data_IF_483220878810
#
_entry.id   IF_483220878810
#
_cell.length_a   1.000
_cell.length_b   1.000
_cell.length_c   1.000
_cell.angle_alpha   90.00
_cell.angle_beta   90.00
_cell.angle_gamma   90.00
#
_symmetry.space_group_name_H-M   'P 1'
#
loop_
_entity.id
_entity.type
_entity.pdbx_description
1 polymer ?
#
# COMPACT_ATOMS: atom_id res chain seq x y z
N UNK A 1 -26.39 -22.37 76.25
CA UNK A 1 -25.29 -23.44 76.98
C UNK A 1 -25.61 -24.92 76.58
N UNK A 2 -25.40 -25.47 74.95
CA UNK A 2 -24.51 -26.31 74.50
C UNK A 2 -23.44 -27.29 75.04
N UNK A 3 -23.55 -28.10 74.33
CA UNK A 3 -22.37 -28.85 74.29
C UNK A 3 -22.99 -30.66 74.44
N UNK A 4 -22.95 -31.54 73.64
CA UNK A 4 -21.64 -31.65 72.37
C UNK A 4 -22.31 -32.71 71.14
N UNK A 5 -22.20 -32.39 69.94
CA UNK A 5 -22.22 -32.94 68.55
C UNK A 5 -20.44 -33.68 68.97
N UNK A 6 -20.45 -35.04 68.56
CA UNK A 6 -19.39 -35.36 67.45
C UNK A 6 -19.75 -36.91 67.16
N UNK A 7 -20.77 -37.62 66.51
CA UNK A 7 -20.86 -38.94 66.09
C UNK A 7 -20.32 -38.00 64.49
N UNK A 8 -18.99 -38.46 64.13
CA UNK A 8 -18.10 -38.09 63.06
C UNK A 8 -18.97 -38.12 62.01
N UNK A 9 -19.23 -37.17 61.48
CA UNK A 9 -19.86 -36.03 59.52
C UNK A 9 -19.04 -36.96 58.85
N UNK A 10 -17.91 -37.44 59.06
CA UNK A 10 -17.18 -37.47 57.73
C UNK A 10 -17.51 -38.80 57.30
N UNK A 11 -18.47 -39.83 57.88
CA UNK A 11 -18.44 -40.95 57.43
C UNK A 11 -20.08 -41.17 56.17
N UNK A 12 -20.82 -39.90 56.31
CA UNK A 12 -21.90 -39.67 55.54
C UNK A 12 -21.84 -38.83 54.80
N UNK A 13 -22.64 -38.82 53.15
CA UNK A 13 -22.08 -38.18 51.98
C UNK A 13 -23.49 -37.86 51.62
N UNK A 14 -23.91 -36.89 51.31
CA UNK A 14 -24.83 -36.48 50.68
C UNK A 14 -25.26 -36.52 49.40
N UNK A 15 -26.39 -36.34 48.66
CA UNK A 15 -26.73 -36.62 47.10
C UNK A 15 -25.76 -35.83 46.33
N UNK A 16 -25.77 -34.52 47.01
CA UNK A 16 -24.60 -33.42 46.38
C UNK A 16 -23.44 -33.97 46.00
N UNK A 17 -22.62 -34.55 47.44
CA UNK A 17 -21.39 -34.76 47.48
C UNK A 17 -20.95 -36.07 47.14
N UNK A 18 -21.96 -37.01 46.39
CA UNK A 18 -21.93 -38.06 46.14
C UNK A 18 -21.83 -37.94 45.06
N UNK A 19 -22.58 -37.18 44.30
CA UNK A 19 -22.62 -36.69 42.89
C UNK A 19 -21.03 -36.24 42.40
N UNK A 20 -20.88 -35.10 42.84
CA UNK A 20 -19.25 -34.27 42.74
C UNK A 20 -18.19 -35.67 42.62
N UNK A 21 -18.18 -36.69 43.92
CA UNK A 21 -17.33 -38.14 44.15
C UNK A 21 -17.15 -39.21 42.90
N UNK A 22 -18.75 -39.18 42.19
CA UNK A 22 -18.47 -39.99 40.83
C UNK A 22 -18.42 -39.37 39.82
N UNK A 23 -18.35 -37.86 39.56
CA UNK A 23 -18.64 -37.06 38.48
C UNK A 23 -19.84 -37.31 37.97
N UNK A 24 -20.89 -37.46 38.78
CA UNK A 24 -22.37 -37.60 37.66
C UNK A 24 -23.21 -36.99 38.09
N UNK A 25 -24.68 -36.84 37.04
CA UNK A 25 -25.78 -35.84 37.52
C UNK A 25 -26.89 -36.94 38.90
N UNK A 26 -27.82 -36.40 39.55
CA UNK A 26 -28.14 -36.45 40.41
C UNK A 26 -29.16 -37.65 39.68
N UNK A 27 -29.32 -38.09 38.45
CA UNK A 27 -30.30 -39.19 38.00
C UNK A 27 -29.54 -40.12 37.88
N UNK A 28 -28.25 -40.53 37.63
CA UNK A 28 -27.44 -41.06 37.82
C UNK A 28 -27.80 -42.14 38.77
N UNK A 29 -27.84 -41.45 40.02
CA UNK A 29 -27.42 -41.80 41.58
C UNK A 29 -28.86 -42.92 41.29
N UNK A 30 -30.04 -42.17 41.36
CA UNK A 30 -31.45 -43.06 41.83
C UNK A 30 -31.69 -43.56 40.89
N UNK A 31 -31.25 -43.34 39.65
CA UNK A 31 -32.04 -44.66 38.68
C UNK A 31 -31.14 -45.51 37.97
N UNK A 32 -29.78 -45.48 38.27
CA UNK A 32 -28.65 -46.43 38.35
C UNK A 32 -28.49 -47.07 39.15
N UNK A 33 -27.45 -46.49 39.99
CA UNK A 33 -27.19 -47.22 40.95
C UNK A 33 -28.00 -47.28 42.26
N UNK A 34 -29.45 -46.58 42.66
CA UNK A 34 -29.91 -46.75 44.25
C UNK A 34 -30.94 -48.09 43.56
N UNK A 35 -31.80 -47.51 42.09
CA UNK A 35 -32.54 -48.80 41.60
C UNK A 35 -32.02 -50.36 41.49
N UNK A 36 -30.46 -50.18 41.05
CA UNK A 36 -30.34 -51.57 40.88
C UNK A 36 -29.79 -51.77 42.10
N UNK A 37 -29.71 -51.75 43.29
CA UNK A 37 -29.11 -51.85 44.53
C UNK A 37 -27.67 -52.10 44.87
N UNK A 38 -27.12 -50.94 43.81
CA UNK A 38 -25.47 -50.28 43.72
C UNK A 38 -25.14 -49.65 44.96
N UNK A 39 -26.13 -48.93 45.55
CA UNK A 39 -25.98 -47.64 46.51
C UNK A 39 -27.25 -47.69 47.75
N UNK A 40 -27.07 -48.11 48.58
CA UNK A 40 -27.96 -47.84 49.59
C UNK A 40 -28.66 -46.34 50.57
N UNK A 41 -29.80 -45.92 50.12
CA UNK A 41 -29.84 -45.09 51.42
C UNK A 41 -29.69 -45.10 52.87
N UNK A 42 -28.24 -44.70 53.75
CA UNK A 42 -28.14 -45.03 54.64
C UNK A 42 -28.98 -44.18 55.56
N UNK A 43 -28.92 -42.78 55.49
CA UNK A 43 -29.71 -42.13 56.30
C UNK A 43 -30.31 -40.98 55.83
N UNK A 44 -31.43 -40.54 56.30
CA UNK A 44 -32.49 -39.85 55.78
C UNK A 44 -32.97 -38.54 56.63
N UNK A 45 -32.62 -37.05 56.30
CA UNK A 45 -32.89 -36.17 57.14
C UNK A 45 -33.89 -35.08 56.27
N UNK A 46 -34.84 -35.26 56.84
CA UNK A 46 -36.21 -34.49 56.10
C UNK A 46 -36.42 -35.29 54.56
N UNK A 47 -35.74 -34.49 53.38
CA UNK A 47 -35.93 -34.67 51.52
C UNK A 47 -34.60 -35.12 51.72
N UNK A 48 -33.67 -35.30 52.35
CA UNK A 48 -32.33 -35.47 51.97
C UNK A 48 -31.51 -36.95 52.03
N UNK A 49 -31.34 -37.41 51.15
CA UNK A 49 -30.67 -38.92 51.76
C UNK A 49 -29.38 -38.66 51.33
N UNK A 50 -28.61 -39.89 52.38
CA UNK A 50 -27.18 -39.81 52.63
C UNK A 50 -26.86 -41.02 52.59
N UNK A 51 -25.57 -41.07 52.00
CA UNK A 51 -25.29 -42.66 51.78
C UNK A 51 -23.89 -42.70 52.73
N UNK A 52 -23.09 -43.73 53.03
CA UNK A 52 -21.79 -43.98 53.10
C UNK A 52 -20.65 -43.87 52.74
N UNK A 53 -19.57 -42.95 52.53
CA UNK A 53 -18.18 -42.34 51.81
C UNK A 53 -17.75 -43.97 51.46
N UNK A 54 -17.97 -44.93 51.62
CA UNK A 54 -16.85 -46.30 51.36
C UNK A 54 -17.80 -46.54 50.58
N UNK A 55 -19.01 -46.57 50.31
CA UNK A 55 -19.86 -46.83 48.99
C UNK A 55 -19.94 -46.38 48.37
N UNK A 56 -19.53 -44.83 47.87
CA UNK A 56 -19.50 -44.04 46.90
C UNK A 56 -18.39 -44.42 46.85
N UNK A 57 -17.42 -44.38 47.02
CA UNK A 57 -15.75 -44.70 46.54
C UNK A 57 -15.51 -46.13 46.11
N UNK A 58 -16.04 -47.16 46.53
CA UNK A 58 -16.31 -48.26 45.99
C UNK A 58 -17.21 -48.46 44.34
N UNK A 59 -17.76 -47.54 44.42
CA UNK A 59 -18.49 -47.07 43.13
C UNK A 59 -17.53 -46.33 42.08
N UNK A 60 -16.77 -45.24 42.88
CA UNK A 60 -16.04 -44.93 42.09
C UNK A 60 -14.58 -45.26 41.71
N UNK A 61 -14.30 -46.36 42.01
CA UNK A 61 -13.43 -46.86 41.76
C UNK A 61 -13.75 -48.46 40.51
N UNK A 62 -15.16 -48.69 41.14
CA UNK A 62 -15.72 -49.38 39.83
C UNK A 62 -15.93 -49.12 38.36
N UNK A 63 -15.93 -47.49 38.48
CA UNK A 63 -16.12 -46.76 37.32
C UNK A 63 -14.89 -46.19 36.48
N UNK A 64 -14.13 -46.30 37.35
CA UNK A 64 -12.58 -46.32 36.75
C UNK A 64 -11.93 -46.98 36.23
N UNK A 65 -12.46 -48.40 36.34
CA UNK A 65 -12.37 -49.73 35.60
C UNK A 65 -13.00 -50.14 34.48
N UNK A 66 -14.38 -49.61 34.26
CA UNK A 66 -15.44 -49.11 33.75
C UNK A 66 -14.90 -47.91 32.16
N UNK A 67 -14.17 -46.95 32.57
CA UNK A 67 -14.16 -45.95 31.48
C UNK A 67 -13.51 -46.59 30.30
N UNK A 68 -13.26 -47.67 30.26
CA UNK A 68 -12.65 -48.39 28.77
C UNK A 68 -14.19 -47.96 27.87
N UNK A 69 -14.35 -47.67 27.18
CA UNK A 69 -15.58 -47.18 26.31
C UNK A 69 -16.07 -48.42 25.54
N UNK A 70 -16.90 -49.62 26.15
CA UNK A 70 -17.90 -50.09 25.60
C UNK A 70 -18.95 -49.88 24.27
N UNK A 71 -18.95 -49.37 23.68
CA UNK A 71 -19.54 -49.00 22.38
C UNK A 71 -19.88 -50.12 21.90
N UNK A 72 -20.84 -51.37 22.92
CA UNK A 72 -21.94 -52.06 22.07
C UNK A 72 -23.17 -51.63 21.63
N UNK A 73 -22.83 -51.80 20.45
CA UNK A 73 -24.28 -50.97 20.21
C UNK A 73 -25.44 -51.76 20.96
N UNK A 74 -26.62 -51.45 21.25
CA UNK A 74 -27.58 -52.19 21.40
C UNK A 74 -28.63 -52.91 20.75
N UNK A 75 -27.84 -53.84 20.48
CA UNK A 75 -28.99 -54.82 18.97
C UNK A 75 -28.78 -55.92 19.25
N UNK A 76 -28.41 -57.02 20.29
CA UNK A 76 -28.51 -58.00 20.39
C UNK A 76 -28.49 -58.58 21.61
N UNK A 77 -29.38 -58.68 22.17
CA UNK A 77 -29.86 -59.42 23.64
C UNK A 77 -31.19 -59.38 23.88
N UNK A 78 -32.00 -60.21 22.83
CA UNK A 78 -33.17 -61.18 22.67
C UNK A 78 -32.46 -62.74 22.52
N UNK A 79 -33.16 -63.63 23.22
CA UNK A 79 -32.71 -65.12 23.22
C UNK A 79 -31.36 -65.67 23.38
N UNK A 80 -31.00 -66.04 24.68
CA UNK A 80 -30.91 -66.89 25.41
C UNK A 80 -31.02 -66.99 26.95
N UNK A 81 -31.35 -67.06 27.62
CA UNK A 81 -31.93 -67.20 28.93
C UNK A 81 -31.91 -68.77 28.45
N UNK A 82 -30.92 -70.20 28.61
CA UNK A 82 -31.41 -71.08 29.19
C UNK A 82 -30.16 -72.07 29.18
N UNK A 83 -29.63 -72.95 30.24
CA UNK A 83 -29.04 -73.89 30.46
C UNK A 83 -27.68 -73.87 30.63
N UNK A 84 -27.20 -74.48 32.21
CA UNK A 84 -25.98 -75.41 32.44
C UNK A 84 -24.82 -74.78 32.95
N UNK A 85 -24.49 -74.20 34.53
CA UNK A 85 -23.94 -75.18 35.18
C UNK A 85 -22.88 -75.83 34.61
N UNK A 86 -21.58 -75.25 34.52
CA UNK A 86 -20.29 -76.26 34.72
C UNK A 86 -19.04 -75.52 34.88
N UNK A 87 -17.60 -76.00 35.06
CA UNK A 87 -17.11 -74.97 35.72
C UNK A 87 -15.68 -75.46 34.73
N UNK A 88 -15.27 -74.47 33.65
CA UNK A 88 -14.34 -74.17 32.74
C UNK A 88 -14.34 -73.10 32.35
N UNK A 89 -14.63 -71.94 32.88
CA UNK A 89 -14.28 -70.17 32.47
C UNK A 89 -12.85 -69.64 31.86
N UNK A 90 -11.90 -70.63 32.34
CA UNK A 90 -10.97 -69.66 31.76
C UNK A 90 -10.25 -69.45 30.36
N UNK A 91 -10.50 -70.50 29.45
CA UNK A 91 -10.47 -70.50 28.37
C UNK A 91 -11.22 -69.43 27.23
N UNK A 92 -12.24 -69.47 27.38
CA UNK A 92 -13.21 -68.42 26.94
C UNK A 92 -12.88 -67.08 27.43
N UNK A 93 -12.85 -66.78 28.43
CA UNK A 93 -12.13 -65.16 28.81
C UNK A 93 -11.50 -65.56 28.51
N UNK A 94 -10.41 -65.86 28.22
CA UNK A 94 -8.85 -65.87 27.73
C UNK A 94 -8.92 -65.86 25.96
N UNK A 95 -10.02 -66.37 25.44
CA UNK A 95 -10.54 -65.85 24.01
C UNK A 95 -11.18 -64.66 23.65
N UNK A 96 -12.35 -64.13 24.36
CA UNK A 96 -12.39 -62.98 24.48
C UNK A 96 -11.64 -61.94 25.11
N UNK A 97 -10.41 -62.36 25.75
CA UNK A 97 -9.74 -61.00 26.01
C UNK A 97 -8.90 -60.80 24.34
N UNK A 98 -8.24 -61.87 24.28
CA UNK A 98 -7.60 -61.88 22.81
C UNK A 98 -8.46 -61.40 21.37
N UNK A 99 -9.63 -61.27 21.71
CA UNK A 99 -10.41 -60.75 20.93
C UNK A 99 -10.87 -59.32 21.12
N UNK A 100 -10.90 -58.94 21.97
CA UNK A 100 -10.89 -57.79 22.81
C UNK A 100 -9.83 -56.59 22.57
N UNK A 101 -8.17 -57.04 22.44
CA UNK A 101 -6.92 -56.99 21.87
C UNK A 101 -6.52 -56.74 20.92
N UNK A 102 -7.12 -57.58 20.50
CA UNK A 102 -7.41 -57.92 18.78
C UNK A 102 -7.98 -56.18 18.07
N UNK A 103 -9.23 -56.03 18.50
CA UNK A 103 -10.43 -55.12 17.88
C UNK A 103 -9.68 -53.90 18.20
N UNK A 104 -8.82 -53.80 19.67
CA UNK A 104 -8.38 -52.48 20.21
C UNK A 104 -6.90 -51.66 19.48
N UNK A 105 -6.26 -53.10 19.01
CA UNK A 105 -5.04 -53.26 18.19
C UNK A 105 -5.39 -52.31 16.67
N UNK A 106 -6.65 -52.75 16.23
CA UNK A 106 -6.82 -52.67 14.90
C UNK A 106 -7.44 -51.14 15.14
N UNK A 107 -8.11 -50.38 15.90
CA UNK A 107 -9.21 -49.51 16.46
C UNK A 107 -7.80 -48.27 16.54
N UNK A 108 -7.13 -48.70 16.95
CA UNK A 108 -5.45 -47.78 17.20
C UNK A 108 -4.46 -47.50 15.78
N UNK A 109 -4.81 -48.62 15.53
CA UNK A 109 -4.35 -48.46 13.55
C UNK A 109 -4.90 -47.31 12.92
N UNK A 110 -6.21 -47.86 13.11
CA UNK A 110 -7.26 -47.17 12.52
C UNK A 110 -7.02 -45.37 12.78
N UNK A 111 -7.01 -45.57 13.87
CA UNK A 111 -7.00 -43.90 14.09
C UNK A 111 -5.37 -43.45 13.92
N UNK A 112 -4.63 -44.45 13.78
CA UNK A 112 -3.32 -43.54 13.50
C UNK A 112 -3.50 -43.21 12.09
N UNK A 113 -4.04 -43.96 11.33
CA UNK A 113 -4.09 -43.82 9.83
C UNK A 113 -4.79 -42.68 9.17
N UNK A 114 -5.97 -42.43 10.24
CA UNK A 114 -6.40 -41.34 10.22
C UNK A 114 -6.06 -40.47 10.57
N UNK A 115 -5.33 -40.08 11.43
CA UNK A 115 -4.25 -39.02 11.89
C UNK A 115 -3.27 -38.47 10.86
N UNK A 116 -2.55 -39.94 10.22
CA UNK A 116 -1.91 -39.43 8.97
C UNK A 116 -1.91 -39.51 7.96
N UNK A 117 -3.80 -39.52 7.47
CA UNK A 117 -4.39 -38.76 6.36
C UNK A 117 -4.39 -37.75 6.55
N UNK A 118 -4.67 -37.06 7.79
CA UNK A 118 -5.26 -35.65 7.96
C UNK A 118 -3.69 -34.64 7.99
N UNK A 119 -2.60 -35.25 8.56
CA UNK A 119 -1.39 -34.43 8.88
C UNK A 119 -0.98 -34.23 7.26
N UNK A 120 -0.79 -34.96 6.15
CA UNK A 120 -0.40 -34.97 4.81
C UNK A 120 -0.75 -33.63 4.19
N UNK A 121 -2.38 -33.27 4.31
CA UNK A 121 -2.64 -31.95 3.62
C UNK A 121 -2.74 -31.11 4.07
N UNK A 122 -2.50 -30.91 5.84
CA UNK A 122 -1.99 -29.57 6.26
C UNK A 122 -0.86 -29.53 6.15
N UNK A 123 0.52 -30.37 5.98
CA UNK A 123 1.34 -30.05 5.67
C UNK A 123 1.69 -29.38 4.18
N UNK A 124 1.08 -29.93 3.10
CA UNK A 124 0.88 -29.00 1.73
C UNK A 124 0.10 -27.56 1.77
N UNK A 125 -0.82 -27.59 2.58
CA UNK A 125 -1.63 -26.35 2.86
C UNK A 125 -0.45 -25.09 3.13
N UNK A 126 0.16 -25.52 4.22
CA UNK A 126 1.47 -24.88 4.70
C UNK A 126 2.17 -24.27 3.77
N UNK A 127 2.97 -25.13 2.95
CA UNK A 127 3.76 -25.07 2.38
C UNK A 127 3.08 -23.89 1.29
N UNK A 128 2.14 -24.37 0.39
CA UNK A 128 1.82 -23.66 -0.03
C UNK A 128 1.20 -21.97 0.23
N UNK A 129 0.99 -21.66 1.64
CA UNK A 129 0.89 -20.48 2.36
C UNK A 129 2.48 -19.79 1.91
N UNK A 130 3.03 -20.58 2.68
CA UNK A 130 4.99 -20.12 2.36
C UNK A 130 5.24 -19.56 1.33
N UNK A 131 4.69 -20.72 -0.14
CA UNK A 131 4.99 -19.61 -1.24
C UNK A 131 4.30 -18.81 -1.92
N UNK A 132 3.23 -18.62 -1.65
CA UNK A 132 2.19 -17.11 -1.42
C UNK A 132 2.73 -15.99 -0.69
N UNK A 133 3.67 -16.03 0.94
CA UNK A 133 3.93 -15.19 1.13
C UNK A 133 5.57 -14.74 0.41
N UNK A 134 6.02 -15.22 0.04
CA UNK A 134 7.59 -15.70 -0.64
C UNK A 134 7.02 -14.66 -1.76
N UNK A 135 5.97 -15.05 -2.72
CA UNK A 135 5.28 -14.21 -4.30
C UNK A 135 4.85 -12.83 -4.01
N UNK A 136 4.25 -12.84 -2.64
CA UNK A 136 3.71 -11.43 -2.45
C UNK A 136 4.93 -10.97 -1.63
N UNK A 137 5.54 -10.99 -1.17
CA UNK A 137 6.97 -10.16 -0.71
C UNK A 137 8.27 -9.83 -2.28
N UNK A 138 8.23 -10.65 -2.99
CA UNK A 138 8.43 -10.50 -4.26
C UNK A 138 7.53 -9.49 -5.05
N UNK A 139 6.23 -9.41 -4.71
CA UNK A 139 5.48 -8.67 -5.40
C UNK A 139 5.49 -6.49 -4.66
N UNK A 140 6.11 -7.15 -3.52
CA UNK A 140 5.69 -5.80 -2.70
C UNK A 140 7.02 -5.15 -3.27
N UNK A 141 8.37 -6.03 -3.54
CA UNK A 141 10.04 -5.12 -3.74
C UNK A 141 9.40 -4.72 -5.27
N UNK A 142 8.74 -5.34 -5.84
CA UNK A 142 8.55 -4.38 -7.45
C UNK A 142 7.88 -3.43 -7.41
N UNK A 143 6.59 -3.38 -6.81
CA UNK A 143 6.01 -2.24 -6.34
C UNK A 143 6.79 -0.90 -5.82
N UNK A 144 7.71 -0.96 -4.92
CA UNK A 144 8.24 -0.07 -4.14
C UNK A 144 9.71 0.18 -5.13
N UNK A 145 10.05 -0.51 -6.01
CA UNK A 145 11.06 -0.06 -6.95
C UNK A 145 10.28 0.68 -8.04
N UNK A 146 8.99 0.61 -8.32
CA UNK A 146 8.20 0.97 -9.46
C UNK A 146 7.74 2.14 -8.46
N UNK A 147 7.28 2.62 -7.55
CA UNK A 147 7.03 3.56 -6.96
C UNK A 147 8.11 4.74 -7.00
N UNK A 148 9.03 4.12 -6.29
CA UNK A 148 10.87 4.66 -6.76
C UNK A 148 10.97 5.66 -7.78
N UNK A 149 11.20 4.78 -8.70
CA UNK A 149 11.20 5.55 -10.09
C UNK A 149 10.07 6.37 -10.68
N UNK A 150 9.00 6.07 -10.21
CA UNK A 150 7.79 7.08 -10.60
C UNK A 150 8.18 8.66 -10.04
N UNK A 151 8.86 8.48 -9.08
CA UNK A 151 8.71 9.65 -8.24
C UNK A 151 10.09 10.56 -8.61
N UNK A 152 11.28 9.73 -9.00
CA UNK A 152 12.12 10.02 -9.55
C UNK A 152 11.91 10.68 -11.19
N UNK A 153 11.30 10.18 -11.59
CA UNK A 153 10.63 10.60 -13.37
C UNK A 153 9.60 11.81 -13.34
N UNK A 154 8.98 11.89 -11.91
CA UNK A 154 8.21 13.07 -11.44
C UNK A 154 9.03 14.02 -11.26
N UNK A 155 10.04 13.77 -10.70
CA UNK A 155 11.13 14.69 -10.09
C UNK A 155 11.68 15.62 -11.25
N UNK A 156 12.41 14.74 -11.89
CA UNK A 156 13.04 14.83 -13.25
C UNK A 156 12.60 15.66 -14.09
N UNK A 157 10.95 14.98 -14.60
CA UNK A 157 10.12 15.76 -15.20
C UNK A 157 10.01 17.61 -14.93
N UNK A 158 9.44 17.59 -13.46
CA UNK A 158 9.46 18.86 -12.92
C UNK A 158 10.50 19.56 -12.82
N UNK A 159 11.94 19.57 -12.63
CA UNK A 159 12.71 20.26 -12.57
C UNK A 159 13.52 20.51 -14.85
N UNK A 160 12.57 19.49 -15.39
CA UNK A 160 12.63 20.05 -16.78
C UNK A 160 11.84 20.64 -17.52
N UNK A 161 10.60 21.16 -16.52
CA UNK A 161 9.52 21.94 -17.11
C UNK A 161 10.11 23.34 -16.28
N UNK A 162 10.68 23.65 -15.36
CA UNK A 162 11.01 24.49 -14.54
C UNK A 162 12.27 25.45 -15.39
N UNK A 163 13.22 24.68 -16.06
CA UNK A 163 14.09 24.77 -17.15
C UNK A 163 13.72 25.23 -18.37
N UNK A 164 12.58 24.21 -19.08
CA UNK A 164 11.89 24.79 -20.27
C UNK A 164 11.35 26.07 -19.76
N UNK A 165 10.53 26.53 -18.90
CA UNK A 165 10.24 27.75 -18.43
C UNK A 165 11.13 29.07 -18.48
N UNK A 166 12.38 28.55 -17.61
CA UNK A 166 13.34 29.48 -17.33
C UNK A 166 14.01 29.82 -18.99
N UNK A 167 14.33 28.76 -19.79
CA UNK A 167 14.71 28.82 -21.41
C UNK A 167 13.50 30.06 -21.78
N UNK A 168 12.88 29.95 -22.11
CA UNK A 168 11.53 30.70 -22.55
C UNK A 168 11.42 31.79 -21.98
N UNK A 169 11.85 32.70 -20.99
CA UNK A 169 11.81 33.58 -20.58
C UNK A 169 13.27 34.48 -21.16
N UNK A 170 14.30 33.45 -21.04
CA UNK A 170 15.43 34.17 -21.26
C UNK A 170 15.67 34.59 -22.79
N UNK A 171 14.71 33.39 -23.84
CA UNK A 171 14.18 33.72 -25.30
C UNK A 171 13.73 34.80 -25.78
N UNK A 172 12.85 35.35 -24.79
CA UNK A 172 11.60 36.20 -24.40
C UNK A 172 12.34 37.74 -24.42
N UNK A 173 13.33 37.75 -23.50
CA UNK A 173 14.64 39.08 -22.83
C UNK A 173 15.39 38.55 -23.99
N UNK A 174 15.90 38.16 -24.73
CA UNK A 174 17.18 38.30 -25.65
C UNK A 174 16.31 39.01 -27.20
N UNK A 175 14.58 38.45 -27.10
CA UNK A 175 14.07 38.69 -28.70
C UNK A 175 13.56 40.81 -28.03
N UNK A 176 13.59 40.83 -26.83
CA UNK A 176 13.51 41.99 -26.77
C UNK A 176 14.59 43.09 -26.87
N UNK A 177 16.15 42.59 -26.09
CA UNK A 177 17.01 43.42 -26.39
C UNK A 177 17.40 43.43 -27.80
N UNK A 178 17.21 42.27 -28.74
CA UNK A 178 17.69 42.42 -30.33
C UNK A 178 16.48 43.39 -31.05
N UNK A 179 15.46 43.27 -30.67
CA UNK A 179 14.19 44.11 -31.16
C UNK A 179 15.21 45.75 -31.04
N UNK A 180 15.33 46.21 -29.51
CA UNK A 180 15.74 46.98 -29.22
C UNK A 180 17.02 47.74 -30.23
N UNK A 181 18.06 46.69 -30.31
CA UNK A 181 19.10 47.31 -30.61
C UNK A 181 19.01 47.38 -32.34
N UNK A 182 18.25 46.60 -32.79
CA UNK A 182 17.61 46.43 -34.56
C UNK A 182 16.65 47.76 -34.33
N UNK A 183 16.20 48.12 -33.64
CA UNK A 183 15.58 49.86 -33.75
C UNK A 183 16.46 50.92 -33.75
N UNK A 184 17.56 50.93 -32.76
CA UNK A 184 18.67 52.11 -32.98
C UNK A 184 19.73 51.49 -34.08
N UNK A 185 19.59 50.38 -34.54
CA UNK A 185 20.13 50.09 -36.11
C UNK A 185 19.38 50.73 -36.92
N UNK A 186 18.61 51.00 -36.94
CA UNK A 186 17.49 51.30 -37.84
C UNK A 186 17.49 52.99 -37.99
N UNK A 187 17.56 53.25 -36.70
CA UNK A 187 17.55 54.58 -36.91
C UNK A 187 18.86 55.83 -37.31
N UNK A 188 20.03 54.69 -37.09
CA UNK A 188 20.73 54.83 -37.20
C UNK A 188 21.15 54.66 -39.12
N UNK A 189 20.97 53.84 -39.80
CA UNK A 189 20.77 54.04 -40.67
C UNK A 189 20.07 54.86 -41.51
N UNK A 190 18.97 55.30 -40.89
CA UNK A 190 17.75 56.15 -41.83
C UNK A 190 18.34 58.08 -41.09
N UNK A 191 18.96 57.61 -40.45
CA UNK A 191 19.74 58.91 -39.99
C UNK A 191 21.36 59.66 -41.21
N UNK A 192 21.86 58.03 -41.43
CA UNK A 192 23.29 58.04 -42.36
C UNK A 192 22.09 58.28 -43.61
N UNK A 193 21.40 57.80 -44.19
CA UNK A 193 21.15 58.17 -45.18
C UNK A 193 20.16 59.59 -45.29
N UNK A 194 19.83 60.05 -44.69
CA UNK A 194 20.21 61.43 -44.04
C UNK A 194 20.71 62.33 -44.57
N UNK A 195 21.72 62.07 -43.99
CA UNK A 195 23.24 62.98 -44.08
C UNK A 195 23.46 62.67 -46.00
N UNK A 196 23.80 61.48 -45.85
CA UNK A 196 24.21 61.22 -47.43
C UNK A 196 23.16 61.88 -48.50
N UNK A 197 21.95 61.92 -48.65
CA UNK A 197 21.24 62.88 -49.18
C UNK A 197 21.67 64.49 -48.83
N UNK A 198 21.95 64.61 -47.82
CA UNK A 198 21.74 66.32 -47.70
C UNK A 198 23.58 66.61 -48.80
N UNK A 199 24.64 65.59 -48.45
CA UNK A 199 25.66 65.42 -48.70
C UNK A 199 25.65 65.68 -50.23
N UNK A 200 25.02 64.87 -50.92
CA UNK A 200 24.75 64.80 -52.10
C UNK A 200 24.11 66.58 -52.88
N UNK A 201 23.45 66.65 -52.03
CA UNK A 201 22.48 68.16 -52.45
C UNK A 201 23.49 69.03 -52.73
N UNK A 202 24.61 69.09 -51.40
CA UNK A 202 25.20 70.01 -51.59
C UNK A 202 26.43 70.09 -52.33
N UNK A 203 27.15 68.74 -52.64
CA UNK A 203 27.72 69.10 -54.02
C UNK A 203 27.03 68.70 -54.91
N UNK A 204 26.13 68.82 -55.76
CA UNK A 204 25.27 69.79 -56.37
C UNK A 204 25.35 71.31 -56.23
N UNK A 205 25.14 71.47 -55.01
CA UNK A 205 25.78 73.39 -55.31
C UNK A 205 26.83 73.45 -55.57
N UNK A 206 27.75 73.19 -55.34
CA UNK A 206 29.22 73.19 -55.59
C UNK A 206 29.71 72.96 -57.14
N UNK A 207 29.16 71.64 -57.78
CA UNK A 207 29.54 71.59 -59.55
C UNK A 207 28.29 72.89 -59.73
N UNK A 208 27.27 73.11 -59.51
CA UNK A 208 26.51 74.62 -59.64
C UNK A 208 27.25 75.98 -59.64
N UNK A 209 27.61 75.82 -58.53
CA UNK A 209 28.51 77.51 -58.06
C UNK A 209 30.12 77.33 -59.20
N UNK A 210 30.61 76.00 -59.20
CA UNK A 210 31.98 76.10 -60.56
C UNK A 210 31.31 76.30 -61.94
N UNK A 211 30.24 75.76 -62.43
CA UNK A 211 29.63 76.25 -63.62
C UNK A 211 28.92 77.94 -63.47
N UNK A 212 29.04 78.08 -63.08
CA UNK A 212 28.16 79.43 -62.67
C UNK A 212 29.16 80.66 -62.87
N UNK A 213 30.29 80.04 -62.09
CA UNK A 213 31.54 81.17 -61.76
C UNK A 213 32.22 80.88 -62.76
N UNK A 214 32.23 79.93 -63.96
CA UNK A 214 32.92 79.66 -64.81
C UNK A 214 32.28 80.38 -66.70
N UNK A 215 30.92 80.41 -66.36
CA UNK A 215 30.22 81.10 -67.23
C UNK A 215 30.71 82.73 -66.74
N UNK A 216 30.90 83.23 -65.75
CA UNK A 216 30.77 84.38 -65.49
C UNK A 216 31.94 84.84 -65.96
N UNK A 217 33.09 83.89 -65.89
CA UNK A 217 34.41 84.45 -65.95
C UNK A 217 34.82 84.60 -67.85
N UNK A 218 33.65 83.55 -68.14
CA UNK A 218 34.09 83.76 -69.96
C UNK A 218 32.94 85.10 -70.26
N UNK A 219 32.37 85.55 -69.89
CA UNK A 219 31.32 86.29 -69.97
C UNK A 219 32.20 87.86 -70.81
N UNK A 220 32.06 88.55 -71.46
CA UNK A 220 32.38 89.55 -72.53
C UNK A 220 32.33 90.88 -71.68
N UNK A 221 33.11 91.93 -71.31
CA UNK A 221 32.92 93.48 -70.85
C UNK A 221 31.18 93.75 -71.65
N UNK A 222 30.71 93.81 -72.32
CA UNK A 222 29.51 94.38 -73.17
C UNK A 222 28.45 93.67 -72.48
N UNK A 223 28.39 92.53 -72.33
CA UNK A 223 27.22 91.50 -71.71
C UNK A 223 26.70 91.63 -70.31
N UNK A 224 26.66 93.50 -69.81
CA UNK A 224 26.64 93.36 -68.55
C UNK A 224 25.62 92.74 -67.60
N UNK A 225 24.27 93.15 -68.50
CA UNK A 225 23.11 92.28 -67.80
C UNK A 225 23.14 90.69 -67.92
N UNK A 226 23.55 89.97 -68.43
CA UNK A 226 24.14 88.58 -68.43
C UNK A 226 25.00 88.52 -67.50
N UNK A 227 26.00 89.30 -66.51
CA UNK A 227 26.71 89.58 -65.59
C UNK A 227 26.40 89.71 -64.51
N UNK A 228 25.10 90.60 -64.43
CA UNK A 228 24.40 90.70 -63.67
C UNK A 228 23.39 89.58 -62.89
N UNK A 229 23.25 88.82 -63.75
CA UNK A 229 21.42 88.02 -63.44
C UNK A 229 22.88 86.95 -63.02
N UNK A 230 24.09 86.39 -63.43
CA UNK A 230 25.04 85.94 -62.70
C UNK A 230 25.31 86.13 -61.70
N UNK A 231 25.67 87.11 -61.26
CA UNK A 231 25.89 87.61 -60.13
C UNK A 231 24.79 86.95 -58.68
N UNK A 232 23.78 87.55 -59.63
CA UNK A 232 22.89 87.45 -58.37
C UNK A 232 22.46 85.57 -58.13
N UNK A 233 22.93 85.28 -59.56
CA UNK A 233 22.81 83.08 -59.05
C UNK A 233 24.13 82.96 -58.20
N UNK A 234 24.86 82.81 -58.22
CA UNK A 234 26.39 83.17 -57.71
C UNK A 234 26.02 83.22 -56.07
N UNK A 235 25.42 84.55 -56.19
CA UNK A 235 24.76 85.13 -54.22
C UNK A 235 23.90 83.70 -54.19
N UNK A 236 23.10 83.46 -54.51
CA UNK A 236 21.69 82.36 -53.99
C UNK A 236 22.46 81.10 -53.54
N UNK A 237 23.27 80.61 -55.07
CA UNK A 237 24.02 79.81 -54.67
C UNK A 237 24.69 79.82 -53.64
N UNK A 238 25.16 80.29 -53.33
CA UNK A 238 26.20 80.47 -52.10
C UNK A 238 25.77 80.35 -50.54
N UNK A 239 24.71 81.26 -50.68
CA UNK A 239 23.61 81.29 -49.47
C UNK A 239 23.12 80.06 -49.67
N UNK A 240 22.52 79.33 -50.21
CA UNK A 240 21.94 77.85 -50.45
C UNK A 240 23.08 76.89 -49.53
N UNK A 241 24.46 77.00 -50.16
CA UNK A 241 25.45 76.38 -49.60
C UNK A 241 25.76 76.67 -48.17
N UNK A 242 25.70 77.69 -47.69
CA UNK A 242 25.77 77.79 -46.19
C UNK A 242 24.58 77.69 -45.56
N UNK A 243 23.45 77.82 -45.89
CA UNK A 243 22.56 77.15 -45.14
C UNK A 243 22.05 75.57 -44.79
N UNK A 244 23.18 75.02 -46.16
CA UNK A 244 23.03 73.52 -45.92
C UNK A 244 23.81 73.03 -44.97
N UNK A 245 25.54 73.89 -45.22
CA UNK A 245 26.78 73.52 -44.13
C UNK A 245 26.18 74.11 -42.72
N UNK A 246 25.44 74.82 -42.34
CA UNK A 246 25.07 75.65 -41.33
C UNK A 246 24.06 73.89 -40.61
N UNK A 247 23.26 73.43 -41.70
CA UNK A 247 22.40 72.27 -41.06
C UNK A 247 22.91 71.23 -40.93
N UNK A 248 24.11 71.12 -41.42
CA UNK A 248 25.37 69.93 -40.92
C UNK A 248 25.96 70.15 -39.35
N UNK A 249 25.92 71.12 -39.32
CA UNK A 249 26.66 71.40 -37.66
C UNK A 249 25.89 71.84 -36.61
N UNK A 250 24.81 71.84 -36.76
CA UNK A 250 23.56 71.94 -35.45
C UNK A 250 23.14 70.38 -35.19
N UNK A 251 23.65 69.23 -35.57
CA UNK A 251 23.12 67.85 -35.35
C UNK A 251 24.50 66.97 -34.56
N UNK A 252 25.58 67.88 -34.48
CA UNK A 252 26.60 67.46 -32.89
C UNK A 252 26.23 68.54 -31.78
#
# INVERSE_FOLDING_TARGET
>A
MERDNRFSNDQFVSVQDACTLLNCGRTKIYTHYISNGLLAVKKKIGNRSFFLRTDIERIAKSEELSILPVSMSPSQNQEQESELIGPSGRDEDQKNLSEYISSLKARIHDLEQALRAQSVPMIEYQEKLRLKDLEIQQQNELLEFAEQRARHLESESKQLREAEEQTKLELQDTESRFNQSLKVALTFKNQLRQEEEKRQKLEEQFIRLRELQEQFDSCHFYEWGLKRRLRTQIQGTMANIRRLQTSFRSMD
#
